data_IF_064520008226
#
_entry.id   IF_064520008226
#
_cell.length_a   1.000
_cell.length_b   1.000
_cell.length_c   1.000
_cell.angle_alpha   90.00
_cell.angle_beta   90.00
_cell.angle_gamma   90.00
#
_symmetry.space_group_name_H-M   'P 1'
#
loop_
_entity.id
_entity.type
_entity.pdbx_description
1 polymer ?
#
# COMPACT_ATOMS: atom_id res chain seq x y z
N UNK A 1 -45.54 -23.94 14.13
CA UNK A 1 -45.59 -25.59 14.00
C UNK A 1 -44.63 -26.07 12.91
N UNK A 2 -43.77 -26.56 12.57
CA UNK A 2 -42.51 -26.95 13.80
C UNK A 2 -41.69 -27.85 13.31
N UNK A 3 -40.64 -27.64 12.91
CA UNK A 3 -39.58 -28.14 12.71
C UNK A 3 -39.85 -30.00 11.94
N UNK A 4 -38.50 -29.93 10.62
CA UNK A 4 -38.14 -31.41 10.59
C UNK A 4 -36.54 -31.66 10.53
N UNK A 5 -36.04 -32.19 12.10
CA UNK A 5 -34.71 -32.26 11.90
C UNK A 5 -34.69 -33.92 11.53
N UNK A 6 -33.43 -33.84 10.40
CA UNK A 6 -32.54 -35.03 10.67
C UNK A 6 -31.47 -35.34 11.09
N UNK A 7 -31.07 -36.83 11.99
CA UNK A 7 -30.17 -36.72 12.65
C UNK A 7 -29.56 -38.39 12.33
N UNK A 8 -28.55 -38.56 11.89
CA UNK A 8 -27.60 -39.81 12.47
C UNK A 8 -27.94 -40.61 12.15
N UNK A 9 -26.65 -41.74 11.66
CA UNK A 9 -26.52 -43.17 11.85
C UNK A 9 -26.60 -44.42 10.96
N UNK A 10 -25.38 -44.52 10.89
CA UNK A 10 -24.98 -46.39 11.17
C UNK A 10 -23.80 -47.04 11.87
N UNK A 11 -24.10 -47.75 12.72
CA UNK A 11 -23.36 -48.57 13.20
C UNK A 11 -23.63 -50.10 12.97
N UNK A 12 -22.47 -50.82 12.57
CA UNK A 12 -23.00 -52.57 12.82
C UNK A 12 -21.98 -53.52 12.74
N UNK A 13 -20.97 -54.07 13.24
CA UNK A 13 -20.86 -55.60 13.70
C UNK A 13 -20.30 -56.36 12.85
N UNK A 14 -19.38 -57.11 13.76
CA UNK A 14 -19.00 -58.78 12.94
C UNK A 14 -17.75 -58.98 13.44
N UNK A 15 -18.25 -60.31 13.80
CA UNK A 15 -17.13 -60.70 14.97
C UNK A 15 -15.79 -61.52 14.62
N UNK A 16 -14.50 -62.47 15.07
CA UNK A 16 -13.63 -63.07 15.42
C UNK A 16 -13.87 -64.58 14.33
N UNK A 17 -12.37 -65.27 14.16
CA UNK A 17 -12.04 -66.63 13.83
C UNK A 17 -10.35 -66.66 14.08
N UNK A 18 -10.01 -67.39 15.07
CA UNK A 18 -8.93 -67.65 15.38
C UNK A 18 -8.32 -68.72 14.15
N UNK A 19 -6.88 -68.74 14.17
CA UNK A 19 -6.16 -69.73 13.96
C UNK A 19 -4.20 -69.18 13.69
N UNK A 20 -3.63 -70.12 14.82
CA UNK A 20 -2.69 -70.62 14.91
C UNK A 20 -1.58 -69.98 13.43
N UNK A 21 -0.22 -70.35 14.73
CA UNK A 21 1.08 -69.80 14.75
C UNK A 21 1.68 -70.79 13.49
N UNK A 22 2.34 -69.82 12.33
CA UNK A 22 3.63 -70.35 11.95
C UNK A 22 4.75 -69.12 11.78
N UNK A 23 6.12 -69.32 12.45
CA UNK A 23 6.92 -68.67 11.85
C UNK A 23 7.69 -68.95 10.63
N UNK A 24 7.73 -68.07 9.78
CA UNK A 24 8.85 -67.73 8.62
C UNK A 24 9.17 -66.49 9.13
N UNK A 25 10.96 -66.04 9.09
CA UNK A 25 11.51 -65.17 8.91
C UNK A 25 12.03 -65.01 7.36
N UNK A 26 11.22 -63.74 6.80
CA UNK A 26 12.43 -63.26 5.58
C UNK A 26 12.74 -62.02 6.00
N UNK A 27 13.98 -61.85 6.14
CA UNK A 27 14.30 -60.33 6.38
C UNK A 27 14.39 -59.45 4.91
N UNK A 28 13.73 -58.41 4.81
CA UNK A 28 13.42 -57.45 3.61
C UNK A 28 14.44 -56.26 3.85
N UNK A 29 15.24 -56.22 2.11
CA UNK A 29 16.56 -55.46 2.64
C UNK A 29 15.89 -53.91 2.84
N UNK A 30 16.42 -53.27 3.85
CA UNK A 30 16.28 -52.11 3.99
C UNK A 30 16.11 -50.74 3.15
N UNK A 31 14.91 -50.02 2.64
CA UNK A 31 15.13 -48.78 1.57
C UNK A 31 15.99 -47.95 2.45
N UNK A 32 16.03 -47.33 1.28
CA UNK A 32 17.60 -46.42 1.37
C UNK A 32 16.79 -45.07 1.68
N UNK A 33 17.40 -44.30 2.91
CA UNK A 33 16.68 -43.39 3.43
C UNK A 33 17.09 -42.22 2.36
N UNK A 34 15.65 -41.22 2.40
CA UNK A 34 15.82 -40.21 1.80
C UNK A 34 17.20 -38.87 1.82
N UNK A 35 17.25 -38.91 0.69
CA UNK A 35 18.55 -37.84 1.33
C UNK A 35 18.31 -36.75 2.08
N UNK A 36 19.11 -36.02 3.07
CA UNK A 36 19.38 -34.82 3.68
C UNK A 36 19.06 -33.77 3.01
N UNK A 37 18.18 -32.74 3.57
CA UNK A 37 18.27 -31.49 2.67
C UNK A 37 19.14 -30.69 2.52
N UNK A 38 19.41 -30.11 1.60
CA UNK A 38 20.65 -29.37 1.18
C UNK A 38 20.90 -27.94 1.95
N UNK A 39 21.74 -27.71 3.17
CA UNK A 39 22.63 -26.76 3.66
C UNK A 39 21.93 -25.12 3.21
N UNK A 40 21.53 -24.91 4.32
CA UNK A 40 21.30 -23.11 3.96
C UNK A 40 22.02 -22.54 3.45
N UNK A 41 22.28 -22.44 2.35
CA UNK A 41 22.95 -21.25 1.30
C UNK A 41 23.53 -19.70 2.11
N UNK A 42 24.53 -19.22 2.25
CA UNK A 42 24.30 -18.28 3.03
C UNK A 42 24.38 -17.14 2.35
N UNK A 43 23.36 -16.23 3.33
CA UNK A 43 22.66 -15.16 2.87
C UNK A 43 23.57 -14.06 2.60
N UNK A 44 23.37 -13.94 1.31
CA UNK A 44 24.17 -12.38 0.19
C UNK A 44 24.05 -11.60 1.31
N UNK A 45 25.33 -11.26 1.87
CA UNK A 45 25.34 -9.56 2.11
C UNK A 45 24.66 -8.62 1.21
N UNK A 46 23.68 -7.91 1.67
CA UNK A 46 23.39 -6.54 0.65
C UNK A 46 24.72 -5.90 -0.41
N UNK A 47 25.14 -5.83 -1.67
CA UNK A 47 25.95 -4.86 -1.63
C UNK A 47 25.37 -3.27 -1.70
N UNK A 48 26.85 -2.47 -1.19
CA UNK A 48 26.51 -1.44 -1.16
C UNK A 48 26.20 -0.52 -2.24
N UNK A 49 24.82 0.17 -2.08
CA UNK A 49 24.72 1.08 -2.87
C UNK A 49 25.28 2.08 -3.12
N UNK A 50 25.98 2.46 -4.56
CA UNK A 50 27.00 4.08 -4.59
C UNK A 50 26.53 4.87 -3.44
N UNK A 51 27.21 6.10 -3.17
CA UNK A 51 26.88 6.93 -2.54
C UNK A 51 26.27 7.97 -3.93
N UNK A 52 25.35 8.36 -2.89
CA UNK A 52 24.61 9.15 -4.09
C UNK A 52 24.68 10.15 -3.69
N UNK A 53 24.80 11.03 -5.27
CA UNK A 53 25.37 12.34 -5.68
C UNK A 53 23.97 13.66 -5.25
N UNK A 54 24.65 14.50 -3.81
CA UNK A 54 23.84 15.64 -3.34
C UNK A 54 22.15 15.40 -4.60
N UNK A 55 21.27 15.66 -4.36
CA UNK A 55 19.80 15.94 -4.81
C UNK A 55 19.65 17.59 -4.87
N UNK A 56 18.94 18.05 -5.95
CA UNK A 56 18.62 19.81 -6.23
C UNK A 56 17.76 20.08 -4.78
N UNK A 57 17.88 20.37 -3.77
CA UNK A 57 17.24 21.54 -3.12
C UNK A 57 15.76 21.37 -3.63
N UNK A 58 14.83 20.44 -2.85
CA UNK A 58 13.12 21.43 -3.48
C UNK A 58 12.76 22.85 -2.99
N UNK A 59 12.45 23.62 -4.37
CA UNK A 59 11.93 24.75 -3.83
C UNK A 59 10.88 24.59 -3.56
N UNK A 60 10.25 25.23 -1.81
CA UNK A 60 9.15 25.60 -1.39
C UNK A 60 9.18 24.38 -0.31
N UNK A 61 9.91 23.33 -0.10
CA UNK A 61 9.76 22.27 1.02
C UNK A 61 10.05 22.50 2.33
N UNK A 62 10.06 23.93 1.86
CA UNK A 62 9.84 24.86 3.71
C UNK A 62 8.55 25.39 4.33
N UNK A 63 7.25 24.43 3.70
CA UNK A 63 6.10 24.76 3.70
C UNK A 63 5.75 23.55 4.34
N UNK A 64 5.17 23.71 5.57
CA UNK A 64 4.06 22.55 5.84
C UNK A 64 3.29 22.34 4.76
N UNK A 65 2.54 20.94 4.47
CA UNK A 65 2.16 20.44 3.37
C UNK A 65 2.41 20.07 2.57
N UNK A 66 3.53 20.15 1.80
CA UNK A 66 3.87 20.75 0.84
C UNK A 66 4.86 19.10 0.50
N UNK A 67 4.21 18.25 -0.58
CA UNK A 67 4.58 17.05 -1.18
C UNK A 67 5.85 17.20 -1.73
N UNK A 68 6.74 15.97 -0.98
CA UNK A 68 8.29 15.91 -1.15
C UNK A 68 8.39 14.57 -1.49
N UNK A 69 9.47 14.16 -2.56
CA UNK A 69 10.19 13.19 -2.25
C UNK A 69 11.26 13.24 -1.24
N UNK A 70 11.45 11.83 -0.28
CA UNK A 70 12.31 12.21 0.91
C UNK A 70 12.98 10.56 1.11
N UNK A 71 14.40 11.40 0.77
CA UNK A 71 15.26 9.70 1.14
C UNK A 71 15.54 9.19 2.38
N UNK A 72 14.68 7.69 2.55
CA UNK A 72 14.70 6.98 3.48
C UNK A 72 15.54 6.64 4.56
N UNK A 73 15.76 7.17 5.48
CA UNK A 73 17.29 6.83 5.85
C UNK A 73 18.33 7.07 5.74
N UNK A 74 18.50 7.74 4.33
CA UNK A 74 19.45 8.65 3.99
C UNK A 74 20.58 7.42 2.53
N UNK A 75 19.44 6.20 2.70
CA UNK A 75 19.70 5.35 1.48
C UNK A 75 19.84 5.47 0.06
N UNK A 76 19.53 6.37 0.09
CA UNK A 76 19.72 6.91 -1.75
C UNK A 76 18.36 6.36 -2.56
N UNK A 77 16.61 5.99 -1.77
CA UNK A 77 15.91 5.74 -1.89
C UNK A 77 14.80 6.85 -1.63
N UNK A 78 14.19 7.26 -2.57
CA UNK A 78 13.25 8.22 -2.10
C UNK A 78 11.64 7.83 -2.20
N UNK A 79 11.11 7.83 -1.18
CA UNK A 79 9.16 7.74 -1.05
C UNK A 79 8.34 9.12 -0.77
N UNK A 80 7.40 9.40 -0.77
CA UNK A 80 6.73 10.05 -1.26
C UNK A 80 5.97 10.08 -0.10
N UNK A 81 6.42 12.03 0.62
CA UNK A 81 5.77 12.51 1.38
C UNK A 81 5.40 13.41 1.59
N UNK A 82 4.90 14.25 3.07
CA UNK A 82 4.40 15.65 2.90
C UNK A 82 5.16 16.14 4.16
N UNK A 83 5.24 17.46 3.79
CA UNK A 83 6.46 18.05 5.36
C UNK A 83 5.63 18.25 6.33
N UNK A 84 5.57 17.71 7.29
CA UNK A 84 4.42 18.36 8.73
C UNK A 84 4.89 19.26 9.25
N UNK A 85 6.67 19.62 9.49
CA UNK A 85 7.00 20.90 10.41
C UNK A 85 7.87 21.24 9.34
N UNK A 86 8.94 22.35 10.53
CA UNK A 86 10.12 23.06 9.67
C UNK A 86 10.53 23.94 10.97
N UNK A 87 11.64 23.03 11.15
CA UNK A 87 12.27 23.73 12.44
C UNK A 87 14.02 23.76 11.78
N UNK A 88 14.24 25.04 11.96
CA UNK A 88 15.35 25.54 11.72
C UNK A 88 15.81 25.33 9.79
N UNK A 89 16.90 24.60 10.23
CA UNK A 89 17.27 23.59 8.49
C UNK A 89 16.63 22.13 8.58
N UNK A 90 15.64 21.48 9.25
CA UNK A 90 15.27 20.55 9.42
C UNK A 90 13.99 20.37 9.13
N UNK A 91 13.21 19.12 8.10
CA UNK A 91 12.03 19.16 7.67
C UNK A 91 11.18 18.05 8.31
N UNK A 92 10.47 17.78 9.04
CA UNK A 92 9.79 16.58 9.69
C UNK A 92 8.56 16.36 8.31
N UNK A 93 9.15 15.17 7.88
CA UNK A 93 8.07 14.60 6.61
C UNK A 93 7.40 13.13 7.21
N UNK A 94 6.70 13.27 6.98
CA UNK A 94 5.09 12.01 7.08
C UNK A 94 5.30 11.35 5.61
N UNK A 95 5.61 10.29 5.58
CA UNK A 95 5.22 9.31 4.45
C UNK A 95 3.94 8.84 4.18
N UNK A 96 3.91 8.15 3.24
CA UNK A 96 2.28 7.91 2.46
C UNK A 96 1.63 6.76 3.66
N UNK A 97 3.01 5.73 4.30
CA UNK A 97 2.57 4.47 4.63
C UNK A 97 2.37 4.87 6.34
N UNK A 98 2.44 6.00 6.82
CA UNK A 98 2.44 6.66 7.59
C UNK A 98 3.82 6.42 8.49
N UNK A 99 4.92 6.42 8.50
CA UNK A 99 6.09 7.07 8.82
C UNK A 99 6.42 8.08 9.12
N UNK A 100 7.36 8.64 10.17
CA UNK A 100 7.79 10.18 10.19
C UNK A 100 9.28 9.84 9.93
N UNK A 101 9.70 10.80 9.76
CA UNK A 101 11.52 11.35 9.42
C UNK A 101 11.83 12.64 10.04
N UNK A 102 12.96 13.14 10.38
CA UNK A 102 13.14 14.29 10.23
C UNK A 102 14.40 14.38 9.45
N UNK A 103 14.92 15.35 8.35
CA UNK A 103 15.41 15.31 7.46
C UNK A 103 16.36 16.65 7.15
N UNK A 104 16.96 16.75 6.69
CA UNK A 104 17.89 17.85 6.34
C UNK A 104 16.87 18.01 4.86
N UNK A 105 17.43 19.48 4.20
CA UNK A 105 16.49 19.95 3.01
C UNK A 105 17.46 19.09 1.45
N UNK A 106 18.46 18.57 1.62
CA UNK A 106 19.39 17.78 0.96
C UNK A 106 18.85 16.67 0.83
N UNK A 107 18.18 15.85 1.80
CA UNK A 107 17.40 14.54 1.98
C UNK A 107 15.98 14.95 1.03
N UNK A 108 15.55 15.96 0.88
CA UNK A 108 14.21 15.99 0.44
C UNK A 108 14.51 16.68 -1.02
N UNK A 109 13.22 16.24 -2.20
CA UNK A 109 13.37 16.58 -3.72
C UNK A 109 11.93 17.02 -4.20
N UNK A 110 12.01 17.86 -5.18
CA UNK A 110 10.49 18.30 -4.97
C UNK A 110 9.40 16.76 -5.77
N UNK A 111 8.53 17.37 -5.55
CA UNK A 111 7.44 15.71 -6.26
C UNK A 111 7.51 15.58 -7.64
N UNK A 112 8.46 14.49 -7.96
CA UNK A 112 9.06 15.18 -9.46
C UNK A 112 8.81 13.40 -9.70
N UNK A 113 7.32 12.54 -9.38
CA UNK A 113 7.24 11.28 -9.33
C UNK A 113 6.51 11.52 -11.15
N UNK A 114 6.84 11.92 -11.91
CA UNK A 114 6.19 12.20 -13.05
C UNK A 114 6.46 11.03 -14.58
N UNK A 115 5.03 10.51 -15.05
CA UNK A 115 5.23 9.21 -15.83
C UNK A 115 5.82 10.07 -17.03
N UNK A 116 6.34 9.09 -17.84
CA UNK A 116 7.05 7.88 -17.98
C UNK A 116 8.28 7.96 -17.11
N UNK A 117 8.57 7.35 -16.02
CA UNK A 117 9.71 7.19 -15.41
C UNK A 117 10.14 5.60 -14.71
N UNK A 118 11.49 5.52 -14.82
CA UNK A 118 11.76 4.01 -13.92
C UNK A 118 11.37 4.55 -12.27
N UNK A 119 11.47 3.16 -11.79
CA UNK A 119 11.31 3.14 -10.29
C UNK A 119 11.47 1.51 -9.89
N UNK A 120 11.02 1.32 -8.40
CA UNK A 120 10.58 0.09 -8.43
C UNK A 120 10.09 -0.13 -7.38
N UNK A 121 8.60 -0.94 -7.66
CA UNK A 121 7.78 -1.25 -7.27
C UNK A 121 7.84 -2.32 -5.99
N UNK A 122 7.44 -2.26 -5.08
CA UNK A 122 6.71 -3.34 -3.78
C UNK A 122 5.54 -4.44 -3.99
N UNK A 123 5.95 -5.85 -4.63
CA UNK A 123 5.68 -7.12 -5.38
C UNK A 123 5.98 -7.83 -4.62
N UNK A 124 4.09 -8.75 -3.55
CA UNK A 124 5.12 -9.59 -2.50
C UNK A 124 5.99 -9.25 -1.34
N UNK A 125 6.51 -8.33 -1.37
CA UNK A 125 7.49 -7.56 -0.09
C UNK A 125 8.64 -7.42 -1.00
N UNK A 126 9.05 -7.95 -2.36
CA UNK A 126 10.09 -7.46 -3.07
C UNK A 126 10.04 -6.68 -4.11
N UNK A 127 10.81 -5.71 -3.92
CA UNK A 127 11.48 -4.38 -4.86
C UNK A 127 11.23 -4.69 -6.47
N UNK A 128 10.88 -5.02 -7.41
CA UNK A 128 10.38 -5.18 -8.61
C UNK A 128 10.99 -4.19 -9.34
N UNK A 129 11.57 -3.73 -10.48
CA UNK A 129 12.27 -3.09 -11.28
C UNK A 129 10.44 -2.65 -12.43
N UNK A 130 10.55 -1.00 -12.50
CA UNK A 130 9.22 -0.97 -13.29
C UNK A 130 9.48 0.53 -14.04
N UNK A 131 8.43 0.33 -14.98
CA UNK A 131 7.99 1.99 -15.63
C UNK A 131 7.13 2.17 -14.84
N UNK A 132 6.96 3.72 -14.36
CA UNK A 132 5.71 4.07 -13.73
C UNK A 132 5.12 5.22 -15.13
N UNK A 133 3.85 4.33 -15.79
CA UNK A 133 3.18 5.10 -16.78
C UNK A 133 2.58 5.79 -16.35
N UNK A 134 1.72 5.85 -15.04
CA UNK A 134 0.53 6.93 -14.78
C UNK A 134 0.75 7.17 -13.52
N UNK A 135 0.23 8.45 -13.15
CA UNK A 135 -0.10 8.33 -11.82
C UNK A 135 -1.60 9.71 -11.97
N UNK A 136 -2.05 9.25 -10.47
CA UNK A 136 -3.45 9.77 -10.43
C UNK A 136 -3.18 9.80 -8.98
N UNK A 137 -3.49 10.80 -8.04
CA UNK A 137 -3.13 11.44 -6.63
C UNK A 137 -2.14 10.06 -6.11
N UNK A 138 -2.70 9.33 -4.82
CA UNK A 138 -1.91 8.49 -4.83
C UNK A 138 -1.74 7.15 -5.40
N UNK A 139 -2.80 6.84 -6.39
CA UNK A 139 -2.08 5.62 -7.62
C UNK A 139 -1.43 5.64 -8.07
N UNK A 140 -0.97 4.55 -8.76
CA UNK A 140 0.51 4.87 -9.96
C UNK A 140 0.30 3.30 -11.04
N UNK A 141 0.02 3.28 -12.07
CA UNK A 141 0.09 2.60 -12.89
C UNK A 141 1.49 2.28 -13.23
N UNK A 142 1.69 0.99 -13.20
CA UNK A 142 2.82 0.94 -13.48
C UNK A 142 3.39 -0.44 -14.31
N UNK A 143 4.62 -0.48 -15.14
CA UNK A 143 4.76 -1.89 -16.35
C UNK A 143 6.02 -2.34 -15.46
N UNK A 144 6.34 -3.51 -15.69
CA UNK A 144 6.59 -4.68 -14.86
C UNK A 144 8.19 -4.84 -16.16
N UNK A 145 8.94 -5.43 -16.28
CA UNK A 145 9.72 -5.39 -17.00
C UNK A 145 9.78 -6.48 -18.01
N UNK A 146 9.04 -7.29 -17.17
CA UNK A 146 7.73 -8.57 -18.34
C UNK A 146 6.67 -8.22 -19.23
N UNK A 147 6.51 -6.63 -19.12
CA UNK A 147 5.40 -5.73 -19.81
C UNK A 147 4.39 -5.81 -18.98
N UNK A 148 4.11 -6.55 -17.80
CA UNK A 148 2.76 -6.82 -17.24
C UNK A 148 3.07 -5.71 -16.90
N UNK A 149 1.06 -5.00 -16.81
CA UNK A 149 0.95 -3.64 -15.98
C UNK A 149 -0.13 -3.95 -14.81
N UNK A 150 -0.08 -3.09 -14.17
CA UNK A 150 -1.21 -3.10 -13.16
C UNK A 150 -0.95 -1.94 -11.92
N UNK A 151 -1.90 -1.90 -11.31
CA UNK A 151 -2.18 -0.80 -10.63
C UNK A 151 -1.79 -0.85 -8.80
N UNK A 152 -0.92 0.27 -8.33
CA UNK A 152 -0.34 0.27 -7.07
C UNK A 152 -0.84 1.51 -6.58
N UNK A 153 0.27 1.87 -5.13
CA UNK A 153 0.18 2.93 -4.47
C UNK A 153 1.18 3.49 -4.69
N UNK A 154 1.51 4.74 -3.99
CA UNK A 154 2.92 5.57 -3.93
C UNK A 154 3.62 4.86 -2.79
N UNK A 155 2.74 4.47 -2.01
CA UNK A 155 3.90 3.95 -0.57
C UNK A 155 4.59 2.54 -0.80
N UNK A 156 4.57 1.96 -1.61
CA UNK A 156 4.86 0.99 -2.26
C UNK A 156 5.73 0.90 -4.05
N UNK A 157 5.81 2.64 -3.83
CA UNK A 157 6.76 2.92 -4.88
C UNK A 157 8.25 3.51 -4.46
N UNK A 158 9.36 3.39 -5.07
CA UNK A 158 10.28 4.06 -4.75
C UNK A 158 11.44 4.14 -5.52
N UNK A 159 12.10 5.39 -5.95
CA UNK A 159 12.86 6.00 -6.84
C UNK A 159 14.36 6.30 -6.21
N UNK A 160 15.18 6.35 -7.44
CA UNK A 160 16.57 6.98 -6.85
C UNK A 160 16.54 8.76 -7.89
N UNK A 161 17.17 9.17 -7.17
CA UNK A 161 18.27 10.32 -7.47
C UNK A 161 18.27 10.23 -9.15
N UNK A 162 19.05 9.17 -9.48
CA UNK A 162 18.95 8.93 -10.78
C UNK A 162 18.13 8.50 -11.98
N UNK A 163 16.72 8.20 -11.12
CA UNK A 163 15.81 7.85 -12.37
C UNK A 163 14.28 9.28 -12.36
N UNK A 164 15.32 10.47 -11.45
CA UNK A 164 14.53 11.35 -11.50
C UNK A 164 14.71 12.17 -12.48
N UNK A 165 13.29 12.55 -13.62
CA UNK A 165 13.26 13.25 -14.94
C UNK A 165 13.36 14.70 -13.94
N UNK A 166 14.25 15.44 -15.07
CA UNK A 166 15.22 16.84 -14.94
C UNK A 166 13.72 18.11 -15.56
N UNK A 167 12.74 17.64 -15.84
CA UNK A 167 11.37 18.13 -16.36
C UNK A 167 10.14 17.83 -15.23
N UNK A 168 9.75 19.26 -14.91
CA UNK A 168 8.54 19.10 -13.79
C UNK A 168 7.23 18.91 -14.61
N UNK A 169 6.42 17.60 -14.66
CA UNK A 169 5.09 17.31 -15.20
C UNK A 169 4.18 18.05 -14.63
N UNK A 170 3.16 18.59 -15.50
CA UNK A 170 1.77 18.74 -15.16
C UNK A 170 0.72 17.48 -15.05
N UNK A 171 0.25 17.21 -14.04
CA UNK A 171 -0.85 15.77 -14.29
C UNK A 171 -1.47 16.39 -14.95
N UNK A 172 -2.70 15.63 -15.34
CA UNK A 172 -3.45 15.38 -16.57
C UNK A 172 -4.79 15.70 -15.46
N UNK A 173 -5.60 16.33 -16.18
CA UNK A 173 -6.72 16.77 -15.19
C UNK A 173 -7.48 15.19 -15.16
N UNK A 174 -8.72 14.95 -13.97
CA UNK A 174 -9.27 13.69 -13.73
C UNK A 174 -9.95 13.63 -14.35
N UNK A 175 -9.65 12.27 -14.29
CA UNK A 175 -10.78 11.41 -15.55
C UNK A 175 -11.90 11.44 -15.07
N UNK A 176 -13.46 11.74 -15.88
CA UNK A 176 -14.46 11.66 -14.98
C UNK A 176 -14.99 10.33 -14.48
N UNK A 177 -16.19 10.65 -13.45
CA UNK A 177 -16.66 9.78 -12.28
C UNK A 177 -16.39 8.39 -13.18
N UNK A 178 -15.77 7.45 -12.26
CA UNK A 178 -15.87 6.31 -12.55
C UNK A 178 -15.35 5.64 -14.03
N UNK A 179 -14.30 6.58 -14.83
CA UNK A 179 -13.40 6.31 -15.38
C UNK A 179 -11.64 5.75 -15.00
N UNK A 180 -10.91 5.09 -15.79
CA UNK A 180 -10.31 4.65 -15.36
C UNK A 180 -9.08 6.33 -15.11
N UNK A 181 -8.57 6.16 -14.13
CA UNK A 181 -7.68 7.30 -13.22
C UNK A 181 -9.17 8.31 -12.51
N UNK A 182 -10.46 8.03 -12.71
CA UNK A 182 -11.07 8.70 -11.56
C UNK A 182 -10.89 8.75 -10.13
N UNK A 183 -10.82 9.98 -9.52
CA UNK A 183 -10.61 10.01 -7.72
C UNK A 183 -12.03 9.80 -7.33
N UNK A 184 -12.01 8.85 -6.37
CA UNK A 184 -13.21 8.39 -6.14
C UNK A 184 -13.09 8.60 -4.26
N UNK A 185 -14.33 8.57 -3.66
CA UNK A 185 -14.62 7.52 -2.25
C UNK A 185 -15.32 6.29 -2.30
N UNK A 186 -14.49 4.88 -2.29
CA UNK A 186 -14.89 3.85 -2.44
C UNK A 186 -15.42 3.36 -1.10
N UNK A 187 -16.64 2.77 -1.16
CA UNK A 187 -17.45 2.10 0.11
C UNK A 187 -16.43 0.51 0.40
N UNK A 188 -15.59 0.53 1.59
CA UNK A 188 -14.15 -0.79 1.68
C UNK A 188 -15.60 -1.87 2.00
N UNK A 189 -15.30 -3.07 1.72
CA UNK A 189 -16.28 -4.07 1.89
C UNK A 189 -15.91 -5.31 3.09
N UNK A 190 -15.19 -4.59 3.60
CA UNK A 190 -14.46 -5.25 5.21
C UNK A 190 -15.18 -4.82 5.86
N UNK A 191 -14.89 -3.19 5.84
CA UNK A 191 -15.45 -2.40 7.26
C UNK A 191 -17.19 -1.62 6.82
N UNK A 192 -17.54 -1.12 5.64
CA UNK A 192 -18.66 -0.37 5.45
C UNK A 192 -18.28 0.78 5.26
N UNK A 193 -17.08 1.55 5.72
CA UNK A 193 -16.73 2.86 5.59
C UNK A 193 -16.17 3.63 4.27
N UNK A 194 -16.09 4.52 3.84
CA UNK A 194 -15.51 5.40 2.90
C UNK A 194 -14.07 5.65 2.85
N UNK A 195 -13.46 4.92 1.50
CA UNK A 195 -12.40 5.11 1.62
C UNK A 195 -11.97 6.07 0.17
N UNK A 196 -10.43 6.66 -0.01
CA UNK A 196 -10.19 7.65 -0.79
C UNK A 196 -9.39 6.31 -1.65
N UNK A 197 -9.74 6.31 -3.26
CA UNK A 197 -9.61 5.51 -4.04
C UNK A 197 -9.56 5.82 -5.46
N UNK A 198 -8.80 5.23 -6.37
CA UNK A 198 -8.67 5.58 -7.49
C UNK A 198 -9.20 4.61 -8.72
N UNK A 199 -9.73 4.64 -9.37
CA UNK A 199 -10.60 3.54 -10.60
C UNK A 199 -9.25 3.16 -11.25
N UNK A 200 -8.56 2.05 -11.05
CA UNK A 200 -7.63 1.69 -11.92
C UNK A 200 -7.91 0.70 -13.54
N UNK A 201 -9.11 0.40 -13.15
CA UNK A 201 -9.61 -0.60 -14.16
C UNK A 201 -11.04 -0.65 -14.39
N UNK A 202 -11.54 -0.92 -15.21
CA UNK A 202 -13.12 -1.33 -15.75
C UNK A 202 -13.10 -2.61 -16.04
N UNK A 203 -13.81 -3.52 -14.94
CA UNK A 203 -14.09 -4.95 -14.83
C UNK A 203 -15.19 -5.20 -15.18
N UNK A 204 -15.93 -5.62 -16.68
CA UNK A 204 -16.99 -5.41 -16.81
C UNK A 204 -17.95 -4.19 -16.17
N UNK A 205 -18.88 -4.36 -15.76
CA UNK A 205 -19.85 -3.54 -14.73
C UNK A 205 -19.35 -2.69 -13.49
N UNK A 206 -18.07 -3.18 -13.21
CA UNK A 206 -17.46 -3.06 -11.62
C UNK A 206 -16.65 -1.92 -11.87
N UNK A 207 -15.82 -1.18 -10.94
CA UNK A 207 -14.39 -0.70 -11.45
C UNK A 207 -13.67 -1.46 -10.32
N UNK A 208 -12.81 -1.82 -10.68
CA UNK A 208 -11.10 -2.16 -10.17
C UNK A 208 -10.81 -1.48 -9.20
N UNK A 209 -11.19 -0.66 -8.11
CA UNK A 209 -10.50 0.75 -7.15
C UNK A 209 -8.68 0.34 -6.20
N UNK A 210 -8.38 1.29 -6.48
CA UNK A 210 -6.99 1.51 -5.36
C UNK A 210 -6.82 2.24 -4.75
N UNK A 211 -7.17 1.51 -3.53
CA UNK A 211 -7.11 2.17 -2.48
C UNK A 211 -5.20 2.76 -1.75
N UNK A 212 -5.23 3.94 -0.87
CA UNK A 212 -3.83 4.61 -0.78
C UNK A 212 -2.83 3.39 -0.14
N UNK A 213 -3.40 2.54 0.78
CA UNK A 213 -2.52 1.30 1.24
C UNK A 213 -2.12 0.30 0.18
N UNK A 214 -2.78 0.74 -1.07
CA UNK A 214 -2.12 -0.46 -2.43
C UNK A 214 -3.00 -1.47 -2.21
N UNK A 215 -3.76 -1.41 -1.28
CA UNK A 215 -5.13 -2.83 -1.81
C UNK A 215 -6.21 -2.24 -2.61
N UNK A 216 -6.57 -3.01 -3.62
CA UNK A 216 -8.00 -3.29 -4.17
C UNK A 216 -9.03 -4.13 -4.67
N UNK A 217 -10.38 -3.26 -4.80
CA UNK A 217 -11.39 -4.42 -4.96
C UNK A 217 -12.41 -4.18 -5.93
N UNK A 218 -13.17 -4.75 -6.53
CA UNK A 218 -13.96 -4.29 -8.03
C UNK A 218 -15.45 -4.60 -7.57
N UNK A 219 -15.53 -2.70 -7.35
CA UNK A 219 -16.68 -2.14 -6.85
C UNK A 219 -17.73 -1.78 -7.95
N UNK A 220 -19.27 -1.60 -7.65
CA UNK A 220 -20.29 -1.71 -8.22
C UNK A 220 -20.35 0.26 -8.23
N UNK A 221 -20.49 0.76 -9.04
CA UNK A 221 -21.02 2.51 -9.12
C UNK A 221 -21.66 2.67 -8.34
N UNK A 222 -22.59 2.32 -7.54
CA UNK A 222 -23.05 2.52 -6.32
C UNK A 222 -22.18 2.58 -4.80
N UNK A 223 -21.49 1.88 -4.83
CA UNK A 223 -20.38 1.98 -3.93
C UNK A 223 -19.16 2.94 -4.12
N UNK A 224 -19.72 3.77 -4.91
CA UNK A 224 -18.03 5.16 -5.06
C UNK A 224 -19.15 6.10 -5.06
N UNK A 225 -18.32 7.09 -4.81
CA UNK A 225 -18.88 8.54 -4.61
C UNK A 225 -17.93 9.31 -5.35
N UNK A 226 -18.21 10.45 -6.17
CA UNK A 226 -16.78 11.26 -6.87
C UNK A 226 -16.37 12.23 -5.82
N UNK A 227 -14.87 12.81 -6.37
CA UNK A 227 -14.06 12.97 -5.54
C UNK A 227 -13.39 12.20 -4.66
N UNK A 228 -12.10 12.46 -3.90
CA UNK A 228 -11.48 12.37 -3.09
C UNK A 228 -11.83 12.75 -1.33
N UNK A 229 -11.05 12.65 -0.16
CA UNK A 229 -11.87 13.22 0.73
C UNK A 229 -11.64 14.97 0.78
N UNK A 230 -12.52 15.62 1.35
CA UNK A 230 -12.67 16.95 0.91
C UNK A 230 -12.16 18.43 1.83
N UNK A 231 -12.00 18.73 1.96
CA UNK A 231 -11.59 20.11 3.10
C UNK A 231 -13.27 20.23 3.55
N UNK A 232 -13.36 20.57 5.34
CA UNK A 232 -14.25 20.05 5.96
C UNK A 232 -14.87 19.03 6.11
N UNK A 233 -14.42 18.20 5.46
CA UNK A 233 -14.81 16.76 5.39
C UNK A 233 -14.87 16.08 7.07
N UNK A 234 -16.01 15.53 7.91
CA UNK A 234 -15.76 14.34 9.14
C UNK A 234 -15.05 13.46 8.56
N UNK A 235 -13.64 13.41 9.40
CA UNK A 235 -13.09 11.86 9.20
C UNK A 235 -12.75 11.37 10.64
N UNK A 236 -12.13 9.57 9.91
CA UNK A 236 -11.29 9.32 10.96
C UNK A 236 -10.16 8.50 10.66
N UNK A 237 -8.65 9.05 11.63
CA UNK A 237 -8.00 8.41 11.29
C UNK A 237 -7.04 8.30 12.41
N UNK A 238 -5.80 7.03 11.96
CA UNK A 238 -5.47 6.49 12.52
C UNK A 238 -3.49 6.60 12.69
N UNK A 239 -2.91 6.08 13.54
CA UNK A 239 -1.19 5.98 13.27
C UNK A 239 -0.85 4.54 13.56
N UNK A 240 0.56 4.44 12.91
CA UNK A 240 1.11 2.99 13.22
C UNK A 240 1.36 2.75 15.08
N UNK A 241 1.33 3.95 15.52
CA UNK A 241 1.94 3.70 16.91
C UNK A 241 0.58 4.13 17.56
N UNK A 242 -1.00 4.43 17.27
CA UNK A 242 -2.23 4.59 17.44
C UNK A 242 -3.14 4.42 16.58
N UNK A 243 -3.72 2.57 16.86
CA UNK A 243 -4.28 2.33 16.34
C UNK A 243 -5.43 2.79 15.88
N UNK A 244 -6.38 3.01 17.20
CA UNK A 244 -7.73 3.14 17.28
C UNK A 244 -8.31 4.42 16.56
N UNK A 245 -9.00 4.28 15.75
CA UNK A 245 -9.50 5.73 15.04
C UNK A 245 -10.34 6.62 15.74
N UNK A 246 -9.73 7.69 15.22
CA UNK A 246 -9.95 9.31 16.19
C UNK A 246 -10.95 9.51 15.00
N UNK A 247 -11.83 10.75 15.48
CA UNK A 247 -12.43 11.73 14.70
C UNK A 247 -11.95 13.08 14.33
N UNK A 248 -12.11 13.21 13.51
CA UNK A 248 -11.38 14.73 12.93
C UNK A 248 -12.08 15.68 11.85
N UNK A 249 -11.73 16.52 11.92
CA UNK A 249 -12.55 17.52 10.36
C UNK A 249 -11.19 17.60 9.64
N UNK A 250 -11.18 17.86 8.48
CA UNK A 250 -10.00 17.91 7.74
C UNK A 250 -10.19 19.55 7.67
N UNK A 251 -8.93 20.22 7.50
CA UNK A 251 -8.61 21.94 7.46
C UNK A 251 -7.48 22.04 6.33
N UNK A 252 -6.65 21.05 6.22
CA UNK A 252 -5.99 21.02 4.94
C UNK A 252 -5.53 19.85 3.80
N UNK A 253 -5.96 19.84 2.81
CA UNK A 253 -5.66 19.06 1.42
C UNK A 253 -4.38 18.86 0.78
N UNK A 254 -3.17 18.11 1.11
CA UNK A 254 -1.81 17.81 0.14
C UNK A 254 -2.77 16.90 -0.79
N UNK A 255 -1.46 16.41 -1.63
CA UNK A 255 -2.20 14.90 -2.73
C UNK A 255 -1.86 13.27 -1.79
N UNK A 256 -1.39 13.97 -0.91
CA UNK A 256 -1.21 12.35 0.05
C UNK A 256 -1.44 12.39 1.63
N UNK A 257 -1.65 13.67 1.85
CA UNK A 257 -1.84 13.55 3.27
C UNK A 257 -3.00 14.96 3.95
N UNK A 258 -4.20 14.66 4.96
CA UNK A 258 -4.79 15.87 5.09
C UNK A 258 -3.72 16.21 6.67
N UNK A 259 -4.21 17.73 6.89
CA UNK A 259 -4.27 17.90 8.25
C UNK A 259 -5.51 18.19 8.78
N UNK A 260 -5.74 17.36 9.50
CA UNK A 260 -7.05 16.96 10.55
C UNK A 260 -6.78 18.35 11.88
N UNK A 261 -7.69 18.36 12.13
CA UNK A 261 -8.23 18.93 13.83
C UNK A 261 -9.28 18.09 14.98
N UNK A 262 -8.82 17.59 15.71
CA UNK A 262 -9.17 16.92 16.71
C UNK A 262 -10.33 17.65 17.57
N UNK A 263 -11.06 17.36 17.93
CA UNK A 263 -12.29 17.88 19.27
C UNK A 263 -11.38 18.59 20.10
N UNK A 264 -10.14 17.76 20.75
CA UNK A 264 -9.53 18.58 21.29
C UNK A 264 -8.92 20.02 21.01
N UNK A 265 -8.81 20.52 19.77
CA UNK A 265 -8.03 21.60 19.17
C UNK A 265 -6.34 20.93 18.38
N UNK A 266 -6.44 19.83 18.66
CA UNK A 266 -4.82 19.50 18.53
C UNK A 266 -5.06 19.30 16.54
N UNK A 267 -4.15 19.47 16.12
CA UNK A 267 -4.11 19.72 14.55
C UNK A 267 -2.47 18.52 14.24
N UNK A 268 -2.89 17.77 13.17
CA UNK A 268 -1.92 16.54 13.01
C UNK A 268 -2.20 16.49 11.30
N UNK A 269 -1.23 15.98 10.94
CA UNK A 269 -1.25 15.49 9.40
C UNK A 269 -1.24 14.08 9.55
N UNK A 270 -2.47 13.39 8.40
CA UNK A 270 -2.25 12.24 8.47
C UNK A 270 -2.13 11.56 7.19
N UNK A 271 -1.50 10.86 7.22
CA UNK A 271 -1.64 9.67 5.52
C UNK A 271 -2.86 9.93 4.90
N UNK A 272 -3.16 9.62 3.58
CA UNK A 272 -4.41 9.38 3.08
C UNK A 272 -4.86 7.98 3.62
N UNK A 273 -4.01 7.15 3.17
CA UNK A 273 -4.66 5.49 3.57
C UNK A 273 -4.58 5.07 4.79
N UNK A 274 -4.43 6.32 5.87
CA UNK A 274 -4.56 6.03 7.45
C UNK A 274 -5.75 6.76 7.20
N UNK A 275 -6.64 7.24 6.79
CA UNK A 275 -8.12 8.19 6.85
C UNK A 275 -9.42 7.23 6.26
N UNK A 276 -10.32 7.59 6.86
CA UNK A 276 -11.42 7.19 6.52
C UNK A 276 -13.25 8.02 6.70
N UNK A 277 -13.60 7.77 5.73
CA UNK A 277 -15.03 8.92 5.99
C UNK A 277 -16.20 7.97 6.27
N UNK A 278 -16.79 8.20 8.00
CA UNK A 278 -17.57 6.95 8.45
C UNK A 278 -18.69 7.06 7.37
N UNK A 279 -19.48 5.55 7.37
CA UNK A 279 -20.98 5.74 6.61
C UNK A 279 -22.02 6.45 7.18
N UNK A 280 -22.13 6.30 8.38
CA UNK A 280 -22.99 7.75 8.99
C UNK A 280 -23.02 9.23 8.62
N UNK A 281 -22.09 9.79 8.46
CA UNK A 281 -21.82 11.23 8.23
C UNK A 281 -21.94 11.64 6.88
#
# INVERSE_FOLDING_TARGET
MTQTTVDSGWRGVGLAFCALLAACSSEAPAAPAPPAPPAPVPAVAPVPAPAAAPAPVAVGATVPGTVVLANYQGQGYYYVGVVTAVTGNQLSVLYADGDTETLAPDGVMPDRLTPVMPGEALRDGVAVPVTIERRVGHALGVAGADGQRWWTSVPFVRVTAASMPATVFAAPAPAAFGQTGSLVLARYTGDGQWYEAVVGELVGELRRVVYADGSSEDLPMEALRDGGIAVGTRIETRTREQPEWVSGTVLLRAAHGVQVEFATGERRWAPVGLVRVPAGG
#
